data_IF_490880784012
#
_entry.id   IF_490880784012
#
_cell.length_a   1.000
_cell.length_b   1.000
_cell.length_c   1.000
_cell.angle_alpha   90.00
_cell.angle_beta   90.00
_cell.angle_gamma   90.00
#
_symmetry.space_group_name_H-M   'P 1'
#
loop_
_entity.id
_entity.type
_entity.pdbx_description
1 polymer ?
#
# COMPACT_ATOMS: atom_id res chain seq x y z
N UNK A 1 19.91 -8.21 -29.22
CA UNK A 1 19.41 -8.13 -27.66
C UNK A 1 18.44 -8.73 -27.11
N UNK A 2 18.52 -9.55 -26.18
CA UNK A 2 17.64 -10.46 -25.06
C UNK A 2 17.88 -10.71 -23.75
N UNK A 3 17.17 -9.86 -22.97
CA UNK A 3 17.35 -9.53 -21.81
C UNK A 3 16.25 -10.84 -21.05
N UNK A 4 17.27 -12.13 -20.28
CA UNK A 4 17.04 -13.42 -19.63
C UNK A 4 16.80 -12.92 -18.07
N UNK A 5 15.87 -13.48 -17.73
CA UNK A 5 15.68 -13.83 -16.05
C UNK A 5 15.95 -15.00 -15.53
N UNK A 6 16.14 -15.23 -14.35
CA UNK A 6 16.16 -16.69 -13.43
C UNK A 6 15.80 -15.89 -12.01
N UNK A 7 15.38 -17.65 -11.59
CA UNK A 7 14.89 -17.15 -10.29
C UNK A 7 15.76 -18.28 -9.17
N UNK A 8 16.65 -18.78 -9.69
CA UNK A 8 17.57 -19.66 -8.95
C UNK A 8 19.17 -19.50 -9.48
N UNK A 9 19.20 -18.53 -10.50
CA UNK A 9 20.67 -18.26 -11.07
C UNK A 9 21.08 -19.17 -12.05
N UNK A 10 20.64 -20.27 -12.09
CA UNK A 10 21.13 -21.19 -13.66
C UNK A 10 20.43 -21.59 -14.18
N UNK A 11 18.75 -21.34 -14.13
CA UNK A 11 17.43 -21.55 -15.40
C UNK A 11 17.32 -20.31 -15.86
N UNK A 12 17.81 -19.55 -16.68
CA UNK A 12 17.21 -18.43 -17.49
C UNK A 12 16.22 -18.38 -18.79
N UNK A 13 15.17 -17.71 -18.74
CA UNK A 13 13.77 -17.72 -19.67
C UNK A 13 13.86 -16.29 -19.87
N UNK A 14 13.91 -15.93 -21.16
CA UNK A 14 13.65 -14.52 -22.03
C UNK A 14 12.17 -13.54 -21.45
N UNK A 15 13.29 -12.61 -21.24
CA UNK A 15 12.00 -11.86 -21.24
C UNK A 15 11.10 -10.99 -22.10
N UNK A 16 9.69 -11.42 -22.06
CA UNK A 16 9.12 -10.67 -23.56
C UNK A 16 9.41 -9.70 -23.73
N UNK A 17 9.50 -9.38 -24.87
CA UNK A 17 10.17 -7.67 -25.53
C UNK A 17 11.09 -7.16 -24.80
N UNK A 18 11.82 -7.58 -24.06
CA UNK A 18 13.06 -7.31 -23.54
C UNK A 18 14.17 -7.00 -24.79
N UNK A 19 14.39 -5.77 -25.25
CA UNK A 19 15.39 -6.43 -26.72
C UNK A 19 16.17 -4.99 -26.70
N UNK A 20 16.08 -4.05 -26.06
CA UNK A 20 16.79 -2.98 -26.09
C UNK A 20 17.96 -3.14 -25.28
N UNK A 21 18.98 -2.21 -25.46
CA UNK A 21 20.41 -2.33 -25.01
C UNK A 21 20.29 -1.84 -22.92
N UNK A 22 18.84 -1.46 -22.91
CA UNK A 22 19.29 -0.95 -21.29
C UNK A 22 17.45 -1.82 -20.99
N UNK A 23 17.50 -2.05 -19.98
CA UNK A 23 16.41 -3.02 -19.18
C UNK A 23 16.32 -2.43 -18.00
N UNK A 24 14.82 -1.68 -17.52
CA UNK A 24 14.77 -1.22 -16.30
C UNK A 24 13.93 -2.50 -15.28
N UNK A 25 14.43 -3.00 -13.91
CA UNK A 25 13.77 -3.86 -13.65
C UNK A 25 12.34 -3.85 -12.83
N UNK A 26 11.48 -4.25 -12.67
CA UNK A 26 9.96 -3.65 -12.12
C UNK A 26 9.54 -4.46 -10.56
N UNK A 27 8.68 -4.53 -10.02
CA UNK A 27 8.47 -5.14 -8.97
C UNK A 27 8.42 -6.96 -9.55
N UNK A 28 7.74 -7.39 -10.23
CA UNK A 28 7.89 -8.78 -10.93
C UNK A 28 9.31 -9.18 -10.82
N UNK A 29 10.67 -8.56 -10.97
CA UNK A 29 12.10 -8.81 -11.21
C UNK A 29 12.33 -9.30 -9.87
N UNK A 30 12.03 -8.47 -8.50
CA UNK A 30 12.81 -8.17 -7.36
C UNK A 30 12.79 -9.99 -6.87
N UNK A 31 14.07 -10.43 -5.49
CA UNK A 31 14.69 -11.39 -5.60
C UNK A 31 15.54 -12.44 -7.00
N UNK A 32 15.32 -11.74 -8.40
CA UNK A 32 15.61 -12.60 -9.46
C UNK A 32 16.80 -11.68 -10.34
N UNK A 33 18.27 -12.40 -10.62
CA UNK A 33 19.14 -12.43 -11.39
C UNK A 33 18.70 -12.29 -13.07
N UNK A 34 19.25 -11.14 -13.70
CA UNK A 34 19.25 -10.41 -14.55
C UNK A 34 20.73 -10.81 -15.67
N UNK A 35 20.64 -11.65 -16.93
CA UNK A 35 21.77 -11.30 -17.93
C UNK A 35 21.25 -10.91 -19.39
N UNK A 36 22.11 -10.50 -20.20
CA UNK A 36 21.97 -10.23 -21.68
C UNK A 36 22.41 -11.05 -22.05
N UNK A 37 21.56 -11.60 -23.32
CA UNK A 37 22.49 -12.07 -24.68
C UNK A 37 22.48 -11.45 -25.78
N UNK A 38 23.66 -11.39 -26.56
CA UNK A 38 23.72 -10.91 -27.93
C UNK A 38 23.73 -11.79 -29.16
N UNK A 39 23.59 -11.56 -29.80
CA UNK A 39 23.55 -12.29 -30.86
C UNK A 39 23.89 -11.61 -32.21
N UNK A 40 25.22 -11.31 -33.01
CA UNK A 40 25.76 -11.25 -33.87
C UNK A 40 25.94 -11.88 -35.24
N UNK A 41 26.05 -11.49 -36.52
CA UNK A 41 26.82 -11.89 -37.17
C UNK A 41 28.38 -11.51 -37.88
N UNK A 42 29.54 -12.43 -37.91
CA UNK A 42 30.50 -11.81 -37.90
C UNK A 42 30.93 -11.71 -39.44
N UNK A 43 32.24 -11.12 -39.63
CA UNK A 43 32.63 -10.41 -40.50
C UNK A 43 32.43 -11.64 -42.10
N UNK A 44 32.34 -12.93 -41.70
CA UNK A 44 32.35 -13.83 -42.94
C UNK A 44 30.90 -14.47 -42.46
N UNK A 45 29.96 -14.22 -42.08
CA UNK A 45 28.11 -14.04 -41.76
C UNK A 45 28.09 -15.41 -41.11
N UNK A 46 29.03 -15.55 -39.96
CA UNK A 46 28.30 -16.73 -38.47
C UNK A 46 27.89 -16.02 -37.90
N UNK A 47 26.75 -16.89 -37.11
CA UNK A 47 26.08 -16.40 -36.17
C UNK A 47 26.77 -16.71 -34.96
N UNK A 48 27.05 -15.37 -34.44
CA UNK A 48 27.75 -15.82 -33.05
C UNK A 48 27.07 -14.78 -31.93
N UNK A 49 27.55 -15.74 -30.36
CA UNK A 49 26.39 -15.44 -29.47
C UNK A 49 27.49 -15.02 -28.42
N UNK A 50 27.04 -13.83 -27.81
CA UNK A 50 27.62 -13.39 -26.13
C UNK A 50 26.85 -13.68 -25.15
N UNK A 51 27.40 -13.59 -24.14
CA UNK A 51 26.42 -14.04 -23.24
C UNK A 51 26.77 -13.20 -21.65
N UNK A 52 25.97 -12.12 -21.10
CA UNK A 52 26.94 -11.64 -20.02
C UNK A 52 26.84 -12.51 -18.66
N UNK A 53 27.78 -11.98 -17.78
CA UNK A 53 27.55 -12.49 -16.63
C UNK A 53 26.44 -12.12 -15.74
N UNK A 54 25.85 -13.01 -14.90
CA UNK A 54 24.64 -12.27 -14.17
C UNK A 54 24.79 -11.49 -13.54
N UNK A 55 23.89 -10.02 -13.34
CA UNK A 55 23.42 -9.08 -12.42
C UNK A 55 23.55 -10.24 -11.03
N UNK A 56 23.93 -9.42 -9.69
CA UNK A 56 23.13 -9.52 -8.25
C UNK A 56 21.26 -9.26 -8.66
N UNK A 57 20.70 -10.31 -7.71
CA UNK A 57 19.54 -10.46 -7.77
C UNK A 57 18.80 -8.95 -7.31
N UNK A 58 17.65 -8.51 -8.04
CA UNK A 58 16.99 -7.17 -8.17
C UNK A 58 17.06 -7.14 -6.53
N UNK A 59 16.87 -6.23 -6.10
CA UNK A 59 16.49 -5.56 -4.97
C UNK A 59 15.31 -4.96 -4.79
N UNK A 60 14.97 -5.45 -3.87
CA UNK A 60 13.48 -4.07 -3.58
C UNK A 60 13.61 -3.09 -3.54
N UNK A 61 12.99 -1.79 -4.02
CA UNK A 61 12.36 -0.62 -3.38
C UNK A 61 11.06 -0.38 -2.78
N UNK A 62 10.89 -0.05 -1.53
CA UNK A 62 10.04 0.18 -1.42
C UNK A 62 9.18 1.28 -1.85
N UNK A 63 7.74 0.62 -2.30
CA UNK A 63 7.02 1.53 -3.03
C UNK A 63 5.59 1.90 -2.00
N UNK A 64 5.32 3.09 -2.03
CA UNK A 64 4.69 3.42 -0.89
C UNK A 64 2.75 2.89 -1.12
N UNK A 65 2.05 3.04 -0.36
CA UNK A 65 0.43 2.59 -0.66
C UNK A 65 0.20 3.60 -1.27
N UNK A 66 -0.91 3.04 -2.48
CA UNK A 66 -1.52 3.90 -3.51
C UNK A 66 -3.36 3.82 -2.84
N UNK A 67 -4.28 4.15 -3.79
CA UNK A 67 -5.99 4.45 -3.27
C UNK A 67 -5.94 5.53 -2.08
N UNK A 68 -7.42 5.11 -1.72
CA UNK A 68 -7.53 6.21 -0.45
C UNK A 68 -8.19 4.98 0.48
N UNK A 69 -7.89 5.64 1.72
CA UNK A 69 -8.91 5.27 3.07
C UNK A 69 -10.18 5.86 3.37
N UNK A 70 -11.18 5.44 3.51
CA UNK A 70 -12.27 6.46 3.56
C UNK A 70 -13.03 6.15 5.27
N UNK A 71 -13.31 7.11 5.32
CA UNK A 71 -14.32 6.92 6.71
C UNK A 71 -15.45 7.52 6.13
N UNK A 72 -16.80 7.04 6.28
CA UNK A 72 -17.90 7.34 5.75
C UNK A 72 -19.28 7.26 6.82
N UNK A 73 -20.62 7.77 6.79
CA UNK A 73 -21.34 7.66 7.64
C UNK A 73 -21.61 9.00 8.32
N UNK A 74 -22.61 9.29 9.16
CA UNK A 74 -23.19 10.35 9.24
C UNK A 74 -22.58 10.77 10.71
N UNK A 75 -21.79 11.86 10.50
CA UNK A 75 -21.21 12.54 12.15
C UNK A 75 -22.56 13.34 13.31
N UNK A 76 -23.20 11.83 13.75
CA UNK A 76 -24.10 12.50 14.63
C UNK A 76 -24.13 11.55 15.59
N UNK A 77 -24.71 12.00 16.91
CA UNK A 77 -24.68 11.03 17.80
C UNK A 77 -26.11 9.92 17.48
N UNK A 78 -25.99 8.62 18.09
CA UNK A 78 -26.64 7.99 17.47
C UNK A 78 -26.16 7.04 16.28
N UNK A 79 -25.66 7.74 15.24
CA UNK A 79 -25.28 7.08 13.94
C UNK A 79 -23.70 6.51 14.17
N UNK A 80 -22.97 5.75 13.70
CA UNK A 80 -21.51 5.44 13.21
C UNK A 80 -20.92 6.18 12.14
N UNK A 81 -19.66 6.07 12.85
CA UNK A 81 -18.78 6.31 11.10
C UNK A 81 -17.94 4.52 10.84
N UNK A 82 -17.83 4.34 9.12
CA UNK A 82 -17.33 3.13 8.85
C UNK A 82 -16.26 3.52 8.12
N UNK A 83 -15.14 2.37 8.35
CA UNK A 83 -14.07 3.06 7.82
C UNK A 83 -13.96 1.92 6.80
N UNK A 84 -13.15 2.47 5.75
CA UNK A 84 -13.34 1.56 4.35
C UNK A 84 -11.74 1.70 3.57
N UNK A 85 -11.32 0.29 3.82
CA UNK A 85 -9.72 0.03 3.31
C UNK A 85 -9.89 -0.45 1.38
N UNK A 86 -10.87 -0.40 1.15
CA UNK A 86 -10.99 -1.58 -0.06
C UNK A 86 -10.46 -0.90 -1.29
N UNK A 87 -10.22 -0.10 -1.33
CA UNK A 87 -9.05 0.78 -2.49
C UNK A 87 -7.37 1.25 -2.58
N UNK A 88 -7.28 1.19 -0.97
CA UNK A 88 -5.65 0.04 -0.58
C UNK A 88 -4.84 -0.73 -1.25
N UNK A 89 -3.87 -0.39 -2.25
CA UNK A 89 -3.13 -1.41 -2.41
C UNK A 89 -1.92 -1.01 -2.33
N UNK A 90 -0.90 -1.81 -2.35
CA UNK A 90 0.14 -1.66 -2.01
C UNK A 90 1.30 -2.91 -3.29
N UNK A 91 2.19 -2.25 -4.34
CA UNK A 91 3.09 -2.85 -4.97
C UNK A 91 3.92 -4.23 -4.11
N UNK A 92 4.82 -3.30 -3.10
CA UNK A 92 4.82 -4.47 -2.44
C UNK A 92 4.23 -5.66 -1.53
N UNK A 93 2.85 -5.53 -1.58
CA UNK A 93 2.30 -6.61 -0.54
C UNK A 93 1.67 -5.48 0.58
N UNK A 94 0.51 -6.09 0.54
CA UNK A 94 0.03 -5.96 2.52
C UNK A 94 0.09 -7.05 3.52
N UNK A 95 0.01 -6.90 4.51
CA UNK A 95 -0.18 -7.48 5.79
C UNK A 95 -1.13 -7.07 6.73
N UNK A 96 -1.85 -7.61 7.54
CA UNK A 96 -2.62 -7.21 8.21
C UNK A 96 -2.83 -5.74 8.64
N UNK A 97 -3.72 -5.22 8.64
CA UNK A 97 -4.06 -3.70 8.84
C UNK A 97 -4.53 -3.75 10.86
N UNK A 98 -3.96 -2.59 11.17
CA UNK A 98 -4.07 -2.53 12.29
C UNK A 98 -4.57 -0.99 12.46
N UNK A 99 -5.57 -0.38 13.41
CA UNK A 99 -6.63 0.78 12.87
C UNK A 99 -6.28 1.92 14.75
N UNK A 100 -6.30 2.94 14.15
CA UNK A 100 -6.51 3.75 14.99
C UNK A 100 -6.92 4.70 15.06
N UNK A 101 -8.74 4.76 15.84
CA UNK A 101 -8.91 6.04 15.99
C UNK A 101 -8.77 7.44 16.37
N UNK A 102 -8.60 7.78 16.13
CA UNK A 102 -7.97 9.73 16.26
C UNK A 102 -9.08 10.70 16.64
N UNK A 103 -9.00 11.25 17.06
CA UNK A 103 -9.33 12.55 17.32
C UNK A 103 -9.27 13.51 17.86
N UNK A 104 -10.17 14.82 17.62
CA UNK A 104 -9.54 16.28 17.63
C UNK A 104 -10.74 16.82 18.10
N UNK A 105 -10.61 18.25 18.67
CA UNK A 105 -11.48 19.40 18.98
C UNK A 105 -10.94 20.47 18.21
N UNK A 106 -11.61 21.87 18.41
CA UNK A 106 -11.18 22.97 17.94
C UNK A 106 -10.30 23.83 18.49
N UNK A 107 -9.76 22.93 19.76
CA UNK A 107 -8.24 23.81 20.81
C UNK A 107 -7.70 22.51 20.97
N UNK A 108 -7.32 21.73 20.34
CA UNK A 108 -6.94 20.15 20.46
C UNK A 108 -6.10 20.26 19.05
N UNK A 109 -4.66 19.18 19.44
CA UNK A 109 -3.86 18.39 18.02
C UNK A 109 -5.27 16.89 18.18
N UNK A 110 -4.31 16.16 16.92
CA UNK A 110 -4.89 15.23 16.92
C UNK A 110 -4.20 14.16 18.34
N UNK A 111 -5.75 13.26 19.04
CA UNK A 111 -5.05 12.72 19.92
C UNK A 111 -5.43 10.96 19.39
N UNK A 112 -4.54 9.78 19.78
CA UNK A 112 -5.37 8.12 19.95
C UNK A 112 -6.74 8.48 20.81
N UNK A 113 -7.46 8.04 20.66
CA UNK A 113 -8.76 7.46 20.86
C UNK A 113 -9.42 6.23 21.22
N UNK A 114 -9.11 5.57 20.54
CA UNK A 114 -9.23 3.50 20.63
C UNK A 114 -8.05 3.24 19.44
N UNK A 115 -7.81 2.01 19.99
CA UNK A 115 -6.80 0.91 19.27
C UNK A 115 -7.51 0.08 19.38
N UNK A 116 -8.67 -0.65 19.22
CA UNK A 116 -9.59 -1.27 19.08
C UNK A 116 -9.34 -1.49 17.64
N UNK A 117 -9.43 -2.35 16.83
CA UNK A 117 -9.06 -3.29 15.67
C UNK A 117 -10.74 -2.87 14.78
N UNK A 118 -11.35 -2.01 15.01
CA UNK A 118 -12.70 -2.00 14.60
C UNK A 118 -13.16 -1.13 13.45
N UNK A 119 -13.53 -1.08 11.91
CA UNK A 119 -13.89 -0.60 11.27
C UNK A 119 -14.75 0.35 11.78
N UNK A 120 -15.85 0.08 12.36
CA UNK A 120 -16.79 1.13 12.99
C UNK A 120 -16.78 1.61 14.40
N UNK A 121 -17.10 3.04 14.21
CA UNK A 121 -17.10 4.04 15.38
C UNK A 121 -18.79 4.20 15.83
N UNK A 122 -19.31 3.44 16.33
CA UNK A 122 -20.75 4.10 17.09
C UNK A 122 -20.63 5.24 17.74
N UNK A 123 -21.67 6.25 17.60
CA UNK A 123 -21.34 7.60 17.98
C UNK A 123 -21.99 7.68 18.98
N UNK A 124 -21.75 8.28 19.93
CA UNK A 124 -22.52 8.81 21.79
C UNK A 124 -22.44 9.93 21.87
N UNK A 125 -23.00 10.35 23.22
CA UNK A 125 -23.23 11.44 23.55
C UNK A 125 -21.47 12.23 23.67
N UNK A 126 -20.63 11.29 24.37
CA UNK A 126 -19.24 11.77 24.58
C UNK A 126 -18.08 11.83 23.14
N UNK A 127 -18.72 12.00 22.22
CA UNK A 127 -18.55 11.78 21.05
C UNK A 127 -18.42 13.05 20.19
N UNK A 128 -19.66 13.75 20.56
CA UNK A 128 -20.26 15.02 20.31
C UNK A 128 -18.70 16.32 20.45
N UNK A 129 -19.01 17.22 19.55
CA UNK A 129 -18.02 18.36 19.37
C UNK A 129 -16.81 17.77 19.05
N UNK A 130 -16.01 16.23 18.51
CA UNK A 130 -15.65 15.80 18.30
C UNK A 130 -15.13 15.38 16.63
N UNK A 131 -14.02 15.68 15.72
CA UNK A 131 -13.98 15.09 14.46
C UNK A 131 -12.65 14.17 14.47
N UNK A 132 -13.51 13.10 14.05
CA UNK A 132 -12.60 11.59 14.02
C UNK A 132 -11.39 11.55 12.89
N UNK A 133 -10.84 10.72 12.73
CA UNK A 133 -10.28 10.30 11.71
C UNK A 133 -9.62 9.23 12.09
N UNK A 134 -9.03 7.83 11.09
CA UNK A 134 -8.40 6.66 11.64
C UNK A 134 -6.94 6.54 10.75
N UNK A 135 -6.16 6.46 11.65
CA UNK A 135 -4.75 6.05 10.85
C UNK A 135 -5.08 4.68 11.00
N UNK A 136 -4.15 3.91 9.81
CA UNK A 136 -4.53 2.74 9.39
C UNK A 136 -2.59 1.93 9.27
N UNK A 137 -2.17 1.25 9.61
CA UNK A 137 -0.72 0.64 9.70
C UNK A 137 -0.76 -0.55 9.29
N UNK A 138 0.41 -1.13 8.52
CA UNK A 138 0.55 -2.52 8.22
C UNK A 138 1.80 -2.35 8.17
N UNK A 139 2.14 -3.94 8.18
CA UNK A 139 3.62 -4.06 7.19
C UNK A 139 3.64 -4.88 5.88
N UNK A 140 4.01 -4.20 4.80
CA UNK A 140 4.30 -5.32 3.55
C UNK A 140 5.21 -6.30 3.67
N UNK A 141 5.24 -6.34 2.38
CA UNK A 141 5.76 -8.55 1.74
C UNK A 141 7.05 -7.93 2.36
N UNK A 142 7.63 -6.91 2.55
CA UNK A 142 9.35 -6.61 2.32
C UNK A 142 9.79 -6.04 3.90
N UNK A 143 9.35 -6.21 5.08
CA UNK A 143 8.80 -5.44 6.01
C UNK A 143 9.09 -4.20 6.57
N UNK A 144 8.50 -3.03 5.62
CA UNK A 144 8.42 -1.65 6.20
C UNK A 144 7.14 -2.04 6.20
N UNK A 145 6.94 -0.73 7.07
CA UNK A 145 5.97 -0.40 7.92
C UNK A 145 4.75 1.39 6.92
N UNK A 146 4.32 0.98 6.55
CA UNK A 146 3.33 1.69 6.07
C UNK A 146 2.35 2.05 6.98
N UNK A 147 1.64 3.58 6.88
CA UNK A 147 1.15 4.34 7.83
C UNK A 147 -0.05 5.12 6.25
N UNK A 148 -1.40 5.18 6.83
CA UNK A 148 -2.27 5.46 5.40
C UNK A 148 -3.07 6.48 6.74
N UNK A 149 -3.98 7.92 6.60
CA UNK A 149 -5.01 8.15 7.42
C UNK A 149 -6.27 8.32 6.47
N UNK A 150 -7.49 8.38 6.87
CA UNK A 150 -8.27 8.22 6.47
C UNK A 150 -8.50 10.10 5.81
N UNK A 151 -9.77 10.30 5.26
CA UNK A 151 -10.28 11.71 5.64
C UNK A 151 -11.44 11.72 7.00
N UNK A 152 -10.91 12.96 7.28
CA UNK A 152 -11.44 13.25 8.54
C UNK A 152 -13.30 13.96 8.40
N UNK A 153 -13.79 12.85 9.62
CA UNK A 153 -15.26 13.33 9.81
C UNK A 153 -15.90 15.03 9.82
N UNK A 154 -17.37 15.26 9.60
CA UNK A 154 -17.29 16.61 10.07
C UNK A 154 -17.52 16.22 11.81
N UNK A 155 -17.17 17.28 12.37
CA UNK A 155 -17.27 17.45 14.00
C UNK A 155 -19.16 16.41 14.40
N UNK A 156 -19.01 15.81 15.41
CA UNK A 156 -20.21 14.92 15.61
C UNK A 156 -21.26 16.30 16.14
N UNK A 157 -22.37 16.38 15.40
CA UNK A 157 -23.37 17.11 16.15
C UNK A 157 -24.12 16.62 16.70
N UNK A 158 -24.91 16.64 18.27
CA UNK A 158 -25.77 16.45 19.06
C UNK A 158 -26.99 15.93 18.29
N UNK A 159 -28.25 15.46 18.87
CA UNK A 159 -28.92 14.68 18.93
C UNK A 159 -30.19 14.87 19.81
N UNK A 160 -31.53 15.31 19.81
CA UNK A 160 -31.84 16.01 21.28
C UNK A 160 -32.78 14.45 21.57
N UNK A 161 -32.24 14.16 22.60
CA UNK A 161 -32.71 12.94 23.20
C UNK A 161 -34.10 13.08 24.23
N UNK A 162 -35.10 12.25 23.43
CA UNK A 162 -36.41 12.58 24.24
C UNK A 162 -36.72 12.63 25.85
N UNK A 163 -37.01 13.61 26.60
CA UNK A 163 -37.11 13.86 27.75
C UNK A 163 -37.85 12.46 28.30
N UNK A 164 -37.21 10.71 28.86
CA UNK A 164 -38.12 10.32 29.10
C UNK A 164 -39.12 10.86 30.80
N UNK A 165 -40.29 11.05 30.76
CA UNK A 165 -41.03 11.28 31.81
C UNK A 165 -40.73 10.61 32.49
N UNK A 166 -41.23 10.79 33.73
CA UNK A 166 -41.33 10.04 35.03
C UNK A 166 -42.99 9.62 35.27
#
# INVERSE_FOLDING_TARGET
VVWKISNDGNSYRTIPGATNQSFTPRQEHVGRTLRVVLTYLDGQGNLETLISEPTTPVINVNDKPTGVVRLTGESAEDSALILDVSDVYDEDGMGPFNYTWQRTSPNTGWENYTEDDTEVLNLRQEHVSYTYRVRVEYIDGFDNREVIYSNESEAVRNVDDPVLGD
#
